data_IF_024641760041
#
_entry.id   IF_024641760041
#
_cell.length_a   1.000
_cell.length_b   1.000
_cell.length_c   1.000
_cell.angle_alpha   90.00
_cell.angle_beta   90.00
_cell.angle_gamma   90.00
#
_symmetry.space_group_name_H-M   'P 1'
#
loop_
_entity.id
_entity.type
_entity.pdbx_description
1 polymer ?
#
# COMPACT_ATOMS: atom_id res chain seq x y z
N UNK A 1 -9.99 -22.13 21.09
CA UNK A 1 -8.98 -22.94 19.70
C UNK A 1 -8.90 -21.99 18.74
N UNK A 2 -9.89 -21.58 17.77
CA UNK A 2 -9.71 -20.19 16.54
C UNK A 2 -9.27 -18.88 17.21
N UNK A 3 -9.77 -18.82 18.45
CA UNK A 3 -9.39 -17.06 19.09
C UNK A 3 -7.89 -16.97 19.28
N UNK A 4 -7.35 -18.03 19.69
CA UNK A 4 -5.85 -17.96 19.73
C UNK A 4 -5.33 -18.29 18.75
N UNK A 5 -5.59 -18.37 17.57
CA UNK A 5 -4.19 -17.70 16.39
C UNK A 5 -4.49 -16.26 16.17
N UNK A 6 -5.82 -15.56 16.53
CA UNK A 6 -5.77 -13.88 15.80
C UNK A 6 -4.99 -13.61 17.21
N UNK A 7 -5.36 -14.21 18.63
CA UNK A 7 -4.51 -13.51 19.53
C UNK A 7 -3.03 -13.92 19.33
N UNK A 8 -2.66 -14.68 19.09
CA UNK A 8 -1.13 -14.92 18.42
C UNK A 8 -0.51 -13.79 17.39
N UNK A 9 -1.07 -13.65 16.57
CA UNK A 9 -1.03 -13.02 15.49
C UNK A 9 -1.40 -11.17 16.13
N UNK A 10 -1.70 -10.87 17.27
CA UNK A 10 -1.92 -9.41 17.90
C UNK A 10 -0.62 -9.54 18.29
N UNK A 11 -0.53 -10.40 18.92
CA UNK A 11 0.37 -10.25 20.03
C UNK A 11 1.90 -9.97 19.36
N UNK A 12 1.97 -10.66 18.33
CA UNK A 12 3.12 -10.70 17.17
C UNK A 12 3.17 -9.31 16.95
N UNK A 13 2.39 -8.48 16.43
CA UNK A 13 2.28 -7.54 15.51
C UNK A 13 2.51 -6.22 16.94
N UNK A 14 1.89 -6.41 18.08
CA UNK A 14 1.98 -5.18 19.23
C UNK A 14 3.41 -5.48 19.39
N UNK A 15 3.98 -6.65 19.76
CA UNK A 15 5.14 -6.71 19.63
C UNK A 15 6.57 -6.00 18.85
N UNK A 16 6.25 -6.23 17.49
CA UNK A 16 6.78 -5.66 16.64
C UNK A 16 6.79 -4.20 16.43
N UNK A 17 5.37 -3.51 16.61
CA UNK A 17 5.32 -1.93 17.07
C UNK A 17 5.79 -1.45 18.03
N UNK A 18 6.02 -1.93 19.48
CA UNK A 18 6.39 -1.82 20.45
C UNK A 18 8.32 -1.67 20.14
N UNK A 19 8.94 -2.40 19.48
CA UNK A 19 10.44 -2.36 19.27
C UNK A 19 10.72 -1.21 18.37
N UNK A 20 9.43 -0.89 16.99
CA UNK A 20 9.56 -0.23 15.65
C UNK A 20 9.39 1.35 16.62
N UNK A 21 8.32 1.44 17.15
CA UNK A 21 7.86 2.62 18.23
C UNK A 21 8.90 3.72 18.39
N UNK A 22 10.51 3.06 19.10
CA UNK A 22 11.49 3.76 19.31
C UNK A 22 12.65 3.64 18.85
N UNK A 23 12.81 2.92 17.51
CA UNK A 23 13.38 2.50 16.30
C UNK A 23 13.70 4.39 15.11
N UNK A 24 14.77 4.11 14.77
CA UNK A 24 15.09 5.40 13.92
C UNK A 24 14.11 5.21 13.21
N UNK A 25 13.73 6.79 12.30
CA UNK A 25 13.00 6.40 10.74
C UNK A 25 13.60 6.02 9.84
N UNK A 26 12.85 5.92 8.75
CA UNK A 26 13.61 5.77 7.46
C UNK A 26 13.88 3.87 7.44
N UNK A 27 14.74 3.62 6.96
CA UNK A 27 15.81 2.72 6.58
C UNK A 27 15.44 1.82 8.31
N UNK A 28 15.51 0.82 8.31
CA UNK A 28 15.54 -0.30 9.60
C UNK A 28 17.07 -1.23 9.68
N UNK A 29 17.65 -0.64 10.78
CA UNK A 29 19.12 -1.69 10.51
C UNK A 29 18.96 -2.67 10.94
N UNK A 30 19.92 -3.46 10.20
CA UNK A 30 20.31 -4.82 10.58
C UNK A 30 20.11 -5.61 11.93
N UNK A 31 20.60 -4.68 12.64
CA UNK A 31 20.43 -5.29 14.25
C UNK A 31 19.13 -5.03 14.61
N UNK A 32 18.24 -4.13 14.35
CA UNK A 32 16.60 -3.94 14.58
C UNK A 32 15.87 -4.98 13.77
N UNK A 33 16.33 -5.32 12.77
CA UNK A 33 15.40 -6.14 11.91
C UNK A 33 15.83 -7.58 12.42
N UNK A 34 17.32 -8.34 13.28
CA UNK A 34 17.29 -9.35 13.39
C UNK A 34 16.24 -9.56 14.82
N UNK A 35 16.31 -8.77 15.33
CA UNK A 35 15.15 -8.96 16.61
C UNK A 35 13.98 -8.81 16.60
N UNK A 36 13.11 -8.83 14.44
CA UNK A 36 11.88 -8.41 14.37
C UNK A 36 11.33 -9.99 14.45
N UNK A 37 9.84 -10.16 14.91
CA UNK A 37 9.01 -11.43 14.38
C UNK A 37 9.00 -11.36 13.01
N UNK A 38 9.80 -10.96 11.95
CA UNK A 38 9.52 -10.46 10.31
C UNK A 38 10.10 -11.58 9.55
N UNK A 39 9.44 -12.24 8.49
CA UNK A 39 10.01 -12.61 7.37
C UNK A 39 10.05 -11.74 6.03
N UNK A 40 10.80 -10.65 5.70
CA UNK A 40 11.43 -10.58 4.38
C UNK A 40 11.45 -10.77 3.00
N UNK A 41 10.73 -10.96 2.06
CA UNK A 41 10.61 -11.71 1.19
C UNK A 41 11.06 -10.71 -0.45
N UNK A 42 11.83 -10.39 -0.81
CA UNK A 42 12.29 -9.66 -2.32
C UNK A 42 11.87 -10.73 -3.19
N UNK A 43 11.03 -9.74 -3.84
CA UNK A 43 10.64 -10.77 -5.58
C UNK A 43 11.04 -10.18 -6.40
N UNK A 44 11.81 -10.84 -7.57
CA UNK A 44 12.12 -10.41 -8.92
C UNK A 44 10.87 -9.88 -9.74
N UNK A 45 11.53 -8.87 -10.70
CA UNK A 45 10.89 -8.54 -11.62
C UNK A 45 9.59 -9.38 -12.31
N UNK A 46 9.83 -10.36 -12.52
CA UNK A 46 9.36 -10.69 -13.25
C UNK A 46 8.07 -12.20 -12.49
N UNK A 47 8.27 -12.11 -11.54
CA UNK A 47 7.36 -13.03 -10.09
C UNK A 47 6.34 -11.28 -9.97
N UNK A 48 7.01 -10.34 -10.38
CA UNK A 48 5.55 -9.06 -9.66
C UNK A 48 5.06 -8.85 -10.85
N UNK A 49 5.42 -8.69 -11.81
CA UNK A 49 4.99 -8.46 -13.45
C UNK A 49 3.85 -9.42 -13.75
N UNK A 50 4.08 -10.40 -13.61
CA UNK A 50 3.09 -11.64 -13.87
C UNK A 50 2.15 -12.12 -12.70
N UNK A 51 2.07 -11.20 -11.53
CA UNK A 51 1.34 -11.62 -10.51
C UNK A 51 1.65 -13.10 -10.15
N UNK A 52 2.29 -14.41 -10.58
CA UNK A 52 2.41 -15.37 -9.98
C UNK A 52 3.08 -15.45 -8.65
N UNK A 53 2.22 -16.50 -7.90
CA UNK A 53 2.43 -16.36 -6.25
C UNK A 53 2.16 -15.48 -5.21
N UNK A 54 1.45 -14.27 -5.82
CA UNK A 54 0.51 -13.34 -5.07
C UNK A 54 -0.13 -14.41 -4.51
N UNK A 55 -0.59 -14.49 -2.80
CA UNK A 55 -0.91 -15.53 -2.32
C UNK A 55 -2.76 -14.76 -2.15
N UNK A 56 -2.87 -13.57 -1.32
CA UNK A 56 -4.05 -13.14 -0.92
C UNK A 56 -4.52 -12.15 -2.11
N UNK A 57 -4.13 -11.68 -2.80
CA UNK A 57 -4.47 -11.04 -3.90
C UNK A 57 -4.41 -11.58 -5.03
N UNK A 58 -5.20 -11.19 -6.34
CA UNK A 58 -5.43 -11.50 -7.67
C UNK A 58 -5.13 -10.29 -8.27
N UNK A 59 -3.96 -10.18 -8.73
CA UNK A 59 -3.72 -9.02 -9.60
C UNK A 59 -4.21 -9.42 -11.00
N UNK A 60 -4.54 -8.16 -11.50
CA UNK A 60 -4.99 -8.25 -12.74
C UNK A 60 -3.97 -8.06 -13.67
N UNK A 61 -4.33 -9.29 -14.78
CA UNK A 61 -3.26 -9.38 -16.00
C UNK A 61 -3.44 -8.03 -16.85
N UNK A 62 -2.29 -7.84 -17.78
CA UNK A 62 -2.34 -6.28 -18.49
C UNK A 62 -3.75 -6.80 -19.31
N UNK A 63 -4.08 -7.75 -19.74
CA UNK A 63 -5.08 -7.95 -20.94
C UNK A 63 -6.34 -7.44 -19.86
N UNK A 64 -6.42 -7.64 -18.90
CA UNK A 64 -8.10 -7.09 -18.27
C UNK A 64 -7.08 -5.56 -17.69
N UNK A 65 -6.52 -5.28 -17.81
CA UNK A 65 -6.46 -3.72 -17.78
C UNK A 65 -6.72 -2.87 -18.95
N UNK A 66 -6.36 -3.20 -20.38
CA UNK A 66 -6.68 -3.14 -22.04
C UNK A 66 -7.80 -2.75 -21.88
N UNK A 67 -9.11 -3.81 -21.31
CA UNK A 67 -10.48 -3.67 -21.26
C UNK A 67 -11.06 -2.03 -20.63
N UNK A 68 -9.81 -2.09 -20.16
CA UNK A 68 -10.54 -0.35 -18.99
C UNK A 68 -9.28 0.49 -19.34
N UNK A 69 -9.40 0.46 -20.09
CA UNK A 69 -8.53 1.92 -20.97
C UNK A 69 -9.40 3.28 -20.11
N UNK A 70 -7.93 4.12 -20.05
CA UNK A 70 -8.49 5.54 -19.74
C UNK A 70 -8.95 5.85 -20.53
N UNK A 71 -10.53 6.70 -20.06
CA UNK A 71 -11.19 7.51 -21.68
C UNK A 71 -9.92 8.70 -21.28
N UNK A 72 -9.81 9.53 -22.36
CA UNK A 72 -9.02 10.40 -21.76
C UNK A 72 -9.83 11.70 -22.38
N UNK A 73 -10.93 12.29 -22.52
CA UNK A 73 -12.25 12.94 -22.13
C UNK A 73 -12.13 14.34 -21.33
N UNK A 74 -11.83 15.06 -21.51
CA UNK A 74 -11.95 16.22 -21.04
C UNK A 74 -12.50 16.27 -19.68
N UNK A 75 -12.59 15.54 -19.00
CA UNK A 75 -13.74 15.31 -17.73
C UNK A 75 -12.79 16.04 -16.52
N UNK A 76 -13.54 16.34 -15.33
CA UNK A 76 -12.42 16.41 -14.15
C UNK A 76 -11.42 15.77 -13.77
N UNK A 77 -11.83 14.40 -13.65
CA UNK A 77 -10.74 13.03 -13.62
C UNK A 77 -9.48 13.59 -14.13
N UNK A 78 -9.53 13.67 -15.55
CA UNK A 78 -8.74 13.53 -16.11
C UNK A 78 -7.69 15.02 -16.59
N UNK A 79 -8.61 15.92 -16.02
CA UNK A 79 -8.11 17.49 -15.23
C UNK A 79 -6.81 17.09 -14.26
N UNK A 80 -7.67 16.23 -13.20
CA UNK A 80 -6.92 16.37 -11.77
C UNK A 80 -5.67 15.71 -12.30
N UNK A 81 -5.51 14.12 -12.93
CA UNK A 81 -4.06 13.78 -13.68
C UNK A 81 -3.52 14.41 -13.87
N UNK A 82 -4.16 15.84 -14.80
CA UNK A 82 -3.10 16.23 -16.05
C UNK A 82 -2.90 17.29 -14.76
N UNK A 83 -3.33 17.53 -14.30
CA UNK A 83 -2.53 18.83 -12.75
C UNK A 83 -1.80 17.62 -11.99
N UNK A 84 -1.80 16.61 -11.25
CA UNK A 84 -1.25 16.05 -10.39
C UNK A 84 0.42 15.80 -11.43
N UNK A 85 0.52 15.22 -12.69
CA UNK A 85 1.47 14.83 -13.26
C UNK A 85 2.45 15.90 -13.71
N UNK A 86 1.89 17.46 -13.62
CA UNK A 86 2.76 18.62 -13.95
C UNK A 86 3.06 19.00 -12.59
N UNK A 87 2.66 18.75 -11.40
CA UNK A 87 3.35 18.73 -10.21
C UNK A 87 4.03 17.73 -10.02
N UNK A 88 4.22 16.78 -10.79
CA UNK A 88 4.74 15.44 -10.41
C UNK A 88 6.39 16.20 -11.61
N UNK A 89 6.34 16.86 -12.68
CA UNK A 89 7.35 17.09 -13.64
C UNK A 89 8.01 18.34 -13.30
N UNK A 90 7.08 19.10 -12.82
CA UNK A 90 7.96 20.65 -12.46
C UNK A 90 7.37 21.14 -10.77
N UNK A 91 7.32 20.69 -9.96
CA UNK A 91 7.06 20.97 -9.13
C UNK A 91 5.51 22.14 -8.71
N UNK A 92 5.56 22.15 -7.67
CA UNK A 92 4.11 23.25 -7.53
C UNK A 92 4.18 24.17 -7.23
N UNK A 93 3.88 25.15 -8.08
CA UNK A 93 4.14 26.58 -7.97
C UNK A 93 3.86 27.61 -6.87
N UNK A 94 2.58 27.13 -6.18
CA UNK A 94 2.07 27.62 -4.98
C UNK A 94 2.83 27.48 -3.82
N UNK A 95 3.40 26.03 -3.34
CA UNK A 95 4.15 25.73 -2.52
C UNK A 95 4.91 26.59 -1.86
N UNK A 96 5.66 26.86 -3.17
CA UNK A 96 6.87 28.09 -2.67
C UNK A 96 6.55 29.52 -1.88
N UNK A 97 5.20 29.52 -1.77
CA UNK A 97 4.93 30.95 -0.45
C UNK A 97 4.11 30.46 0.91
N UNK A 98 4.01 29.18 1.08
CA UNK A 98 3.54 29.19 2.31
C UNK A 98 4.27 27.19 3.18
N UNK A 99 5.20 27.99 4.33
CA UNK A 99 5.29 26.82 5.21
C UNK A 99 4.94 25.60 5.76
N UNK A 100 5.58 24.49 4.53
CA UNK A 100 6.73 23.22 4.98
C UNK A 100 7.63 23.43 4.29
N UNK A 101 8.48 22.58 5.20
CA UNK A 101 10.18 22.69 4.76
C UNK A 101 10.66 22.01 3.33
N UNK A 102 10.31 22.93 2.59
CA UNK A 102 10.86 22.32 1.44
C UNK A 102 12.52 21.90 1.90
N UNK A 103 12.07 20.58 0.49
CA UNK A 103 13.51 19.75 0.42
C UNK A 103 12.96 18.54 1.29
N UNK A 104 12.27 18.11 1.61
CA UNK A 104 12.02 17.13 2.82
C UNK A 104 11.60 15.39 1.20
N UNK A 105 11.27 15.78 0.36
CA UNK A 105 10.87 14.90 -0.63
C UNK A 105 9.40 14.32 -0.21
N UNK A 106 8.85 14.22 0.78
CA UNK A 106 7.98 14.01 0.81
C UNK A 106 6.80 13.93 0.50
N UNK A 107 6.73 15.76 -0.37
CA UNK A 107 5.36 16.11 -1.08
C UNK A 107 5.67 15.35 -2.22
N UNK A 108 6.26 15.08 -2.49
CA UNK A 108 6.58 14.66 -4.31
C UNK A 108 5.90 12.98 -4.68
N UNK A 109 6.28 12.34 -2.97
CA UNK A 109 5.68 11.02 -3.24
C UNK A 109 4.33 10.95 -2.61
N UNK A 110 3.72 12.50 -1.32
CA UNK A 110 2.19 12.19 -1.63
C UNK A 110 1.63 12.61 -2.92
N UNK A 111 2.40 13.73 -3.69
CA UNK A 111 1.41 13.65 -4.73
C UNK A 111 1.25 12.59 -5.71
N UNK A 112 2.36 11.65 -5.53
CA UNK A 112 1.89 10.25 -6.58
C UNK A 112 1.25 9.27 -5.48
N UNK A 113 0.47 9.29 -4.31
CA UNK A 113 -0.20 9.02 -3.85
C UNK A 113 -1.98 9.43 -4.08
N UNK A 114 -1.24 10.64 -4.47
CA UNK A 114 -3.18 11.86 -4.46
C UNK A 114 -3.24 10.64 -6.72
N UNK A 115 -1.99 10.65 -6.93
CA UNK A 115 -2.20 10.20 -8.87
C UNK A 115 -2.62 9.04 -9.02
N UNK A 116 -2.35 8.02 -7.94
CA UNK A 116 -3.01 6.58 -7.68
C UNK A 116 -3.91 6.57 -7.57
N UNK A 117 -4.69 7.20 -6.74
CA UNK A 117 -5.99 7.31 -5.97
C UNK A 117 -6.53 7.80 -7.52
N UNK A 118 -6.49 9.00 -7.74
CA UNK A 118 -7.10 9.67 -9.19
C UNK A 118 -7.15 8.47 -10.07
N UNK A 119 -6.32 7.87 -10.88
CA UNK A 119 -6.18 6.72 -11.54
C UNK A 119 -7.27 5.72 -11.28
N UNK A 120 -7.53 5.51 -10.16
CA UNK A 120 -7.98 3.99 -9.89
C UNK A 120 -9.62 4.34 -9.35
N UNK A 121 -9.69 5.35 -8.58
CA UNK A 121 -11.16 6.02 -7.99
C UNK A 121 -11.75 7.00 -9.01
N UNK A 122 -11.05 7.86 -9.89
CA UNK A 122 -11.80 9.06 -10.16
C UNK A 122 -11.75 8.96 -11.91
N UNK A 123 -10.36 8.62 -12.44
CA UNK A 123 -10.61 8.72 -13.92
C UNK A 123 -11.52 7.66 -14.63
N UNK A 124 -12.08 7.85 -15.39
CA UNK A 124 -13.09 7.50 -16.20
C UNK A 124 -12.50 7.09 -16.94
N UNK A 125 -13.04 5.20 -17.17
CA UNK A 125 -12.59 4.37 -18.02
C UNK A 125 -14.07 3.57 -19.09
N UNK A 126 -13.05 3.11 -19.83
CA UNK A 126 -13.51 2.45 -21.01
C UNK A 126 -13.92 1.30 -20.91
N UNK A 127 -15.36 1.24 -21.67
CA UNK A 127 -16.01 -0.45 -21.09
C UNK A 127 -16.79 -0.78 -19.37
N UNK A 128 -16.69 0.73 -19.05
CA UNK A 128 -17.59 1.34 -18.29
C UNK A 128 -19.11 1.64 -18.16
N UNK A 129 -20.00 1.78 -17.62
CA UNK A 129 -21.58 2.23 -18.05
C UNK A 129 -20.69 3.45 -18.62
N UNK A 130 -21.18 3.94 -19.87
CA UNK A 130 -21.24 5.31 -20.48
C UNK A 130 -19.37 5.26 -20.96
N UNK A 131 -18.41 4.69 -20.40
CA UNK A 131 -17.22 5.18 -20.65
C UNK A 131 -16.55 6.14 -19.27
N UNK A 132 -17.71 6.52 -18.72
CA UNK A 132 -17.73 7.83 -17.54
C UNK A 132 -17.26 6.65 -16.29
N UNK A 133 -17.43 5.64 -16.06
CA UNK A 133 -16.77 5.71 -14.32
C UNK A 133 -15.29 5.09 -13.97
N UNK A 134 -14.87 5.10 -12.90
CA UNK A 134 -13.58 5.40 -12.34
C UNK A 134 -13.45 3.20 -12.10
N UNK A 135 -12.28 2.86 -12.25
CA UNK A 135 -11.95 1.06 -11.98
C UNK A 135 -12.96 0.60 -10.54
N UNK A 136 -12.69 1.65 -9.46
CA UNK A 136 -13.35 1.60 -8.44
C UNK A 136 -15.38 1.13 -8.71
N UNK A 137 -15.87 1.27 -9.52
CA UNK A 137 -17.18 0.85 -10.15
C UNK A 137 -16.81 -0.93 -10.47
N UNK A 138 -16.02 -1.25 -10.87
CA UNK A 138 -16.06 -3.02 -11.69
C UNK A 138 -15.16 -3.38 -10.34
N UNK A 139 -13.84 -2.50 -9.83
CA UNK A 139 -13.49 -3.40 -8.77
C UNK A 139 -14.10 -3.79 -7.50
N UNK A 140 -14.78 -2.36 -7.01
CA UNK A 140 -15.50 -2.76 -5.64
C UNK A 140 -14.69 -2.35 -4.80
N UNK A 141 -13.81 -1.64 -4.51
CA UNK A 141 -12.92 -1.38 -3.88
C UNK A 141 -13.15 0.29 -3.40
N UNK A 142 -12.96 0.71 -2.10
CA UNK A 142 -13.60 2.08 -2.01
C UNK A 142 -12.55 2.69 -1.11
N UNK A 143 -11.92 4.11 -1.72
CA UNK A 143 -10.78 4.36 -0.18
C UNK A 143 -11.52 5.06 1.30
N UNK A 144 -10.71 5.46 1.42
CA UNK A 144 -10.68 5.90 2.91
C UNK A 144 -10.03 6.75 3.51
N UNK A 145 -9.79 8.18 4.15
CA UNK A 145 -8.85 8.93 4.45
C UNK A 145 -7.75 8.63 5.98
N UNK A 146 -8.57 7.88 6.45
CA UNK A 146 -8.26 7.17 7.75
C UNK A 146 -8.25 5.72 7.81
N UNK A 147 -7.43 5.23 8.79
CA UNK A 147 -7.51 3.96 9.18
C UNK A 147 -8.98 3.51 8.91
N UNK A 148 -9.63 2.53 7.90
CA UNK A 148 -10.77 2.22 8.20
C UNK A 148 -11.65 1.47 9.40
N UNK A 149 -10.97 1.19 10.56
CA UNK A 149 -11.29 0.61 11.52
C UNK A 149 -10.91 1.35 12.46
N UNK A 150 -11.45 1.60 13.80
CA UNK A 150 -10.50 2.44 15.04
C UNK A 150 -9.21 1.90 15.46
N UNK A 151 -8.57 2.66 15.35
CA UNK A 151 -7.30 2.20 15.49
C UNK A 151 -6.72 1.87 17.04
N UNK A 152 -6.40 1.32 17.88
CA UNK A 152 -6.19 1.15 19.06
C UNK A 152 -4.93 1.57 19.56
N UNK A 153 -3.80 2.25 18.84
CA UNK A 153 -2.66 2.37 18.61
C UNK A 153 -2.40 4.21 17.82
N UNK A 154 -2.18 4.62 18.81
CA UNK A 154 -1.91 6.17 18.32
C UNK A 154 -1.24 6.40 17.11
N UNK A 155 -1.74 7.13 15.71
CA UNK A 155 -1.00 6.92 14.93
C UNK A 155 0.33 7.86 14.97
N UNK A 156 1.39 7.36 14.53
CA UNK A 156 2.85 7.80 14.88
C UNK A 156 2.87 8.51 13.74
N UNK A 157 2.50 8.87 12.53
CA UNK A 157 2.41 9.96 11.40
C UNK A 157 2.21 11.41 11.74
N UNK A 158 1.10 11.59 12.73
CA UNK A 158 1.01 12.53 13.57
C UNK A 158 1.72 13.47 14.17
N UNK A 159 3.15 12.54 14.98
CA UNK A 159 3.81 12.77 15.52
C UNK A 159 5.38 13.38 15.19
N UNK A 160 5.31 15.26 15.71
CA UNK A 160 5.79 16.09 14.69
C UNK A 160 7.62 15.68 15.34
N UNK A 161 7.75 14.33 15.76
CA UNK A 161 9.15 14.21 16.74
C UNK A 161 9.93 13.61 15.25
N UNK A 162 9.29 13.59 14.45
CA UNK A 162 10.20 12.43 13.16
C UNK A 162 11.09 13.62 11.98
N UNK A 163 12.28 13.09 11.99
CA UNK A 163 13.10 13.52 11.08
C UNK A 163 12.63 14.18 9.51
N UNK A 164 11.90 13.41 8.87
CA UNK A 164 11.40 13.83 7.24
C UNK A 164 9.80 13.42 7.81
N UNK A 165 8.95 14.14 6.49
CA UNK A 165 7.70 13.92 6.55
C UNK A 165 7.23 12.59 6.08
N UNK A 166 6.45 11.37 6.18
CA UNK A 166 5.72 10.70 6.14
C UNK A 166 4.54 10.48 6.45
N UNK A 167 3.71 9.37 5.60
CA UNK A 167 2.27 8.72 6.19
C UNK A 167 1.39 8.32 5.58
N UNK A 168 0.90 7.35 6.17
CA UNK A 168 -0.32 6.92 5.14
C UNK A 168 -1.17 8.05 3.94
N UNK A 169 -1.79 7.61 2.67
CA UNK A 169 -2.57 8.47 1.96
C UNK A 169 -3.75 8.60 2.43
N UNK A 170 -3.89 7.08 1.64
CA UNK A 170 -5.49 6.37 1.48
C UNK A 170 -5.07 4.91 2.08
N UNK A 171 -6.60 4.49 2.17
CA UNK A 171 -6.54 3.08 2.47
C UNK A 171 -8.10 2.73 1.61
N UNK A 172 -8.08 1.39 1.01
CA UNK A 172 -9.14 0.74 0.12
C UNK A 172 -9.31 -0.45 1.14
N UNK A 173 -10.71 -0.65 1.36
CA UNK A 173 -11.83 -1.42 1.53
C UNK A 173 -12.39 -1.93 0.67
N UNK A 174 -12.91 -3.06 0.64
CA UNK A 174 -13.93 -4.18 -0.43
C UNK A 174 -15.62 -3.18 -0.25
N UNK A 175 -16.30 -2.92 -0.53
CA UNK A 175 -18.03 -2.14 -0.45
C UNK A 175 -18.67 -2.98 0.38
N UNK A 176 -18.79 -2.73 1.24
CA UNK A 176 -19.61 -3.53 2.19
C UNK A 176 -18.30 -3.92 3.16
N UNK A 177 -17.53 -3.42 3.36
CA UNK A 177 -16.55 -3.69 4.55
C UNK A 177 -16.35 -5.30 4.70
N UNK A 178 -16.52 -6.46 3.95
CA UNK A 178 -16.89 -7.79 4.61
C UNK A 178 -15.48 -8.56 4.61
N UNK A 179 -14.98 -8.04 4.09
CA UNK A 179 -13.44 -8.83 3.70
C UNK A 179 -12.07 -8.51 4.54
N UNK A 180 -11.16 -9.35 5.01
CA UNK A 180 -10.50 -8.46 6.02
C UNK A 180 -9.61 -7.37 5.25
N UNK A 181 -9.24 -7.68 3.90
CA UNK A 181 -8.17 -7.24 2.44
C UNK A 181 -8.20 -6.01 3.28
N UNK A 182 -7.28 -4.76 3.01
CA UNK A 182 -6.95 -3.67 3.01
C UNK A 182 -5.81 -3.59 2.53
N UNK A 183 -5.89 -2.59 1.48
CA UNK A 183 -4.87 -1.91 0.58
C UNK A 183 -4.39 -0.08 1.42
N UNK A 184 -3.11 0.36 1.09
CA UNK A 184 -3.22 1.27 1.30
C UNK A 184 -2.05 2.21 0.33
N UNK A 185 -1.89 3.43 0.66
CA UNK A 185 -0.93 4.11 0.04
C UNK A 185 -0.06 4.71 0.81
N UNK A 186 1.07 4.98 1.35
CA UNK A 186 1.81 5.84 1.78
C UNK A 186 2.94 6.88 1.08
N UNK A 187 3.67 7.62 1.95
CA UNK A 187 4.51 8.43 1.32
C UNK A 187 5.61 8.71 2.25
N UNK A 188 6.81 8.41 1.68
CA UNK A 188 8.29 8.79 2.71
C UNK A 188 9.05 10.26 1.80
N UNK A 189 9.33 10.98 2.77
CA UNK A 189 10.48 11.99 2.51
C UNK A 189 11.91 11.37 2.61
N UNK A 190 12.14 9.75 2.43
CA UNK A 190 13.44 9.23 2.19
C UNK A 190 13.52 8.53 1.14
N UNK A 191 14.90 8.17 0.56
CA UNK A 191 15.35 7.59 -0.37
C UNK A 191 14.76 5.91 -0.18
N UNK A 192 14.14 5.32 -1.48
CA UNK A 192 13.81 4.21 -1.30
C UNK A 192 15.36 3.36 -1.39
N UNK A 193 15.72 2.37 -0.94
CA UNK A 193 16.90 1.59 -1.38
C UNK A 193 16.47 0.08 -1.53
N UNK A 194 16.81 -0.58 -2.33
CA UNK A 194 15.93 -1.66 -3.33
C UNK A 194 16.72 -2.94 -2.51
N UNK A 195 15.47 -4.42 -2.01
CA UNK A 195 15.65 -4.74 -0.63
C UNK A 195 15.99 -4.24 0.74
N UNK A 196 16.00 -2.94 0.84
CA UNK A 196 15.66 -2.54 2.29
C UNK A 196 14.26 -2.04 2.31
N UNK A 197 13.59 -2.39 3.71
CA UNK A 197 12.50 -1.82 4.32
C UNK A 197 12.68 -0.83 5.06
N UNK A 198 11.59 -0.18 4.85
CA UNK A 198 11.67 1.44 5.73
C UNK A 198 10.43 1.08 6.92
N UNK A 199 11.00 1.66 8.13
CA UNK A 199 10.37 1.73 9.37
C UNK A 199 9.01 1.47 9.08
N UNK A 200 8.24 3.07 8.70
CA UNK A 200 7.36 3.48 8.93
C UNK A 200 6.13 2.60 7.13
N UNK A 201 6.81 1.52 6.62
CA UNK A 201 5.94 0.86 5.64
C UNK A 201 5.33 -0.41 6.58
N UNK A 202 6.09 -1.02 7.80
CA UNK A 202 6.24 -1.66 8.53
C UNK A 202 4.75 -1.47 9.46
N UNK A 203 5.35 -0.27 9.88
CA UNK A 203 4.03 0.55 11.19
C UNK A 203 3.06 0.61 10.69
N UNK A 204 2.71 1.11 9.23
CA UNK A 204 1.42 1.18 8.28
C UNK A 204 1.00 -0.14 8.28
N UNK A 205 1.47 -1.25 8.14
CA UNK A 205 0.96 -2.46 7.53
C UNK A 205 0.92 -3.00 9.18
N UNK A 206 1.50 -3.00 10.29
CA UNK A 206 0.99 -3.22 11.60
C UNK A 206 -0.13 -2.50 12.41
N UNK A 207 -0.16 -1.36 11.75
CA UNK A 207 -1.38 -0.71 12.55
C UNK A 207 -2.94 -1.14 11.84
N UNK A 208 -2.98 -1.25 10.58
CA UNK A 208 -3.74 -1.80 9.73
C UNK A 208 -4.02 -2.77 9.86
N UNK A 209 -2.98 -4.11 10.21
CA UNK A 209 -3.59 -5.01 10.76
C UNK A 209 -3.96 -5.51 11.62
N UNK A 210 -3.70 -4.87 12.98
CA UNK A 210 -4.25 -4.41 14.62
C UNK A 210 -5.37 -3.77 14.37
N UNK A 211 -5.58 -2.65 13.59
CA UNK A 211 -6.98 -2.63 13.85
C UNK A 211 -8.00 -3.23 13.34
N UNK A 212 -7.67 -4.00 12.15
CA UNK A 212 -8.78 -5.12 12.06
C UNK A 212 -8.90 -6.09 12.71
N UNK A 213 -8.06 -6.56 13.23
CA UNK A 213 -8.16 -7.79 13.98
C UNK A 213 -8.77 -7.28 15.66
N UNK A 214 -8.74 -5.98 15.65
CA UNK A 214 -9.28 -6.24 17.18
C UNK A 214 -10.61 -5.56 16.84
N UNK A 215 -11.24 -5.28 15.57
CA UNK A 215 -12.89 -4.97 14.51
C UNK A 215 -13.41 -6.60 15.48
N UNK A 216 -14.37 -6.19 15.96
CA UNK A 216 -15.73 -7.91 16.12
C UNK A 216 -16.37 -8.09 14.82
N UNK A 217 -15.93 -7.73 13.53
CA UNK A 217 -16.74 -7.68 12.46
C UNK A 217 -15.63 -8.93 11.84
N UNK A 218 -14.14 -8.98 12.58
CA UNK A 218 -13.35 -9.74 11.54
C UNK A 218 -12.77 -10.41 12.41
N UNK A 219 -13.23 -10.56 13.81
CA UNK A 219 -13.14 -12.03 14.79
C UNK A 219 -12.80 -13.54 14.29
N UNK A 220 -13.80 -13.76 13.11
CA UNK A 220 -13.19 -15.38 12.19
C UNK A 220 -11.88 -15.17 11.75
N UNK A 221 -11.22 -14.17 11.27
CA UNK A 221 -10.44 -14.25 10.83
C UNK A 221 -8.57 -14.10 11.51
N UNK A 222 -7.85 -15.42 11.27
CA UNK A 222 -6.46 -15.03 11.43
C UNK A 222 -5.50 -14.41 10.89
N UNK A 223 -5.86 -13.63 9.39
CA UNK A 223 -4.94 -13.40 8.81
C UNK A 223 -6.09 -12.01 8.07
N UNK A 224 -5.16 -10.97 8.52
CA UNK A 224 -5.35 -9.60 7.87
C UNK A 224 -4.61 -9.50 6.41
N UNK A 225 -4.89 -9.78 5.70
CA UNK A 225 -4.13 -9.44 3.84
C UNK A 225 -3.74 -8.13 3.80
N UNK A 226 -2.95 -7.50 3.77
CA UNK A 226 -2.49 -6.14 3.30
C UNK A 226 -1.75 -5.92 1.84
N UNK A 227 -1.82 -4.87 1.39
CA UNK A 227 -1.17 -4.27 -0.08
C UNK A 227 -1.35 -3.35 0.20
N UNK A 228 0.54 -2.40 0.01
CA UNK A 228 0.69 -1.06 0.69
C UNK A 228 1.50 -0.96 -0.58
N UNK A 229 1.02 0.13 -1.35
CA UNK A 229 1.97 1.40 -2.28
C UNK A 229 2.32 1.99 -1.41
N UNK A 230 4.13 1.92 -1.92
CA UNK A 230 5.32 2.80 -1.17
C UNK A 230 6.01 3.28 -1.87
N UNK A 231 5.64 5.04 -1.63
CA UNK A 231 6.47 6.18 -2.54
C UNK A 231 7.44 6.94 -1.76
N UNK A 232 8.67 7.01 -2.51
CA UNK A 232 9.69 7.60 -2.25
C UNK A 232 10.77 8.63 -2.49
N UNK A 233 11.40 9.45 -1.98
CA UNK A 233 11.61 10.76 -2.14
C UNK A 233 12.19 10.75 -3.31
N UNK A 234 12.99 9.39 -3.85
CA UNK A 234 14.17 9.44 -5.11
C UNK A 234 13.20 9.42 -6.37
N UNK A 235 11.83 9.74 -6.61
CA UNK A 235 10.88 9.05 -7.85
C UNK A 235 10.72 7.83 -7.95
N UNK A 236 10.58 6.71 -6.73
CA UNK A 236 10.67 5.54 -6.61
C UNK A 236 9.34 5.26 -5.98
N UNK A 237 8.65 3.98 -6.25
CA UNK A 237 7.90 3.55 -5.36
C UNK A 237 8.15 2.06 -5.36
N UNK A 238 7.26 1.31 -4.55
CA UNK A 238 7.09 -0.08 -4.49
C UNK A 238 5.87 -0.88 -4.31
N UNK A 239 5.98 -2.31 -4.26
CA UNK A 239 4.26 -2.77 -3.84
C UNK A 239 4.76 -3.96 -2.69
N UNK A 240 4.44 -3.77 -1.25
CA UNK A 240 4.42 -4.86 -0.60
C UNK A 240 3.12 -5.77 -0.26
N UNK A 241 3.27 -7.00 -0.16
CA UNK A 241 2.27 -7.85 0.04
C UNK A 241 3.21 -8.45 1.55
N UNK A 242 1.56 -7.97 2.31
CA UNK A 242 1.90 -8.08 4.14
C UNK A 242 0.54 -9.19 4.76
N UNK A 243 1.19 -10.12 5.17
CA UNK A 243 0.49 -11.11 6.26
C UNK A 243 0.92 -11.56 7.17
N UNK A 244 0.03 -11.55 8.27
CA UNK A 244 0.93 -12.72 9.74
C UNK A 244 0.72 -14.27 9.13
N UNK A 245 1.94 -15.32 10.12
CA UNK A 245 1.54 -16.82 9.79
C UNK A 245 1.96 -16.78 11.37
N UNK A 246 0.85 -16.87 12.46
CA UNK A 246 1.19 -17.33 13.87
C UNK A 246 1.88 -16.34 14.10
N UNK A 247 2.98 -16.32 14.85
CA UNK A 247 3.94 -15.52 15.58
C UNK A 247 4.98 -14.87 14.61
N UNK A 248 4.41 -14.78 13.02
CA UNK A 248 5.54 -13.65 12.04
C UNK A 248 4.50 -13.28 11.20
N UNK A 249 5.14 -12.03 11.38
CA UNK A 249 4.54 -10.81 10.23
C UNK A 249 5.61 -11.22 9.04
N UNK A 250 5.11 -11.67 7.72
CA UNK A 250 5.67 -12.08 6.24
C UNK A 250 5.39 -10.67 5.25
N UNK A 251 6.18 -10.35 5.06
CA UNK A 251 6.17 -9.34 4.05
C UNK A 251 7.13 -9.08 2.60
N UNK A 252 6.09 -9.35 1.58
CA UNK A 252 6.66 -9.49 -0.02
C UNK A 252 7.32 -8.30 -0.31
N UNK A 253 8.39 -7.68 -0.91
CA UNK A 253 8.37 -6.85 -1.63
C UNK A 253 8.86 -7.19 -3.35
N UNK A 254 8.07 -5.83 -3.61
CA UNK A 254 8.66 -5.65 -5.54
C UNK A 254 9.90 -5.02 -4.90
N UNK A 255 10.39 -5.23 -6.39
CA UNK A 255 11.63 -4.10 -6.80
C UNK A 255 10.92 -2.54 -6.67
N UNK A 256 12.25 -1.91 -6.70
CA UNK A 256 11.33 -0.01 -7.07
C UNK A 256 11.24 -0.16 -8.22
N UNK A 257 9.99 0.38 -8.86
CA UNK A 257 9.30 1.02 -9.64
C UNK A 257 9.77 2.29 -9.93
N UNK A 258 10.31 2.79 -11.30
CA UNK A 258 10.79 3.93 -11.39
C UNK A 258 9.55 5.15 -11.76
N UNK A 259 9.17 6.71 -11.11
CA UNK A 259 8.33 6.96 -11.11
C UNK A 259 8.35 8.68 -11.65
N UNK A 260 9.32 8.62 -12.32
CA UNK A 260 9.65 9.82 -12.76
C UNK A 260 9.34 10.36 -14.28
N UNK A 261 8.12 11.57 -14.10
CA UNK A 261 7.51 11.47 -15.60
C UNK A 261 8.27 11.96 -16.15
N UNK A 262 7.90 11.06 -17.58
CA UNK A 262 8.88 10.93 -18.66
C UNK A 262 10.16 9.91 -18.79
N UNK A 263 10.65 9.56 -17.54
CA UNK A 263 11.48 8.32 -17.66
C UNK A 263 10.81 7.18 -18.68
N UNK A 264 11.95 6.54 -19.11
CA UNK A 264 11.39 4.96 -19.29
C UNK A 264 11.12 3.86 -18.10
N UNK A 265 10.03 3.24 -18.64
CA UNK A 265 9.24 2.80 -17.20
C UNK A 265 7.79 2.97 -16.68
N UNK A 266 8.09 4.64 -16.95
CA UNK A 266 7.11 5.29 -15.74
C UNK A 266 5.43 4.47 -16.12
N UNK A 267 5.02 4.68 -17.45
CA UNK A 267 3.62 3.91 -17.74
C UNK A 267 3.49 2.66 -17.96
N UNK A 268 4.39 1.82 -17.75
CA UNK A 268 5.03 0.65 -17.21
C UNK A 268 4.89 0.36 -15.29
N UNK A 269 5.22 1.12 -14.66
CA UNK A 269 5.07 1.06 -13.23
C UNK A 269 3.82 1.79 -12.86
N UNK A 270 3.20 2.68 -13.39
CA UNK A 270 2.23 3.03 -13.43
C UNK A 270 0.48 2.07 -13.73
N UNK A 271 0.85 1.39 -14.99
CA UNK A 271 -0.18 0.06 -15.65
C UNK A 271 0.18 -1.15 -13.98
N UNK A 272 1.38 -1.26 -13.52
CA UNK A 272 1.72 -2.17 -12.78
C UNK A 272 1.26 -2.21 -11.42
N UNK A 273 0.88 -0.68 -11.33
CA UNK A 273 0.39 -0.84 -9.52
C UNK A 273 -1.14 -0.11 -9.79
N UNK A 274 -1.54 0.11 -11.10
CA UNK A 274 -2.93 0.00 -11.52
C UNK A 274 -3.20 -1.25 -11.34
N UNK A 275 -2.86 -2.32 -11.96
CA UNK A 275 -3.38 -3.91 -12.25
C UNK A 275 -3.09 -4.13 -10.33
N UNK A 276 -2.45 -4.02 -9.80
CA UNK A 276 -2.30 -4.66 -8.52
C UNK A 276 -3.15 -3.66 -6.96
N UNK A 277 -3.67 -2.60 -7.64
CA UNK A 277 -4.65 -1.64 -7.14
C UNK A 277 -6.23 -2.52 -7.40
N UNK A 278 -6.22 -2.89 -8.50
CA UNK A 278 -7.54 -3.70 -9.18
C UNK A 278 -7.81 -4.82 -8.38
N UNK A 279 -6.62 -5.32 -8.05
CA UNK A 279 -6.89 -6.86 -7.75
C UNK A 279 -7.82 -6.93 -6.48
N UNK A 280 -8.20 -8.09 -7.12
CA UNK A 280 -9.28 -8.73 -6.13
C UNK A 280 -8.59 -9.79 -4.81
N UNK A 281 -9.88 -9.63 -3.66
CA UNK A 281 -8.86 -11.00 -2.61
C UNK A 281 -8.78 -12.23 -3.53
N UNK A 282 -7.74 -13.15 -2.96
CA UNK A 282 -7.91 -14.83 -3.49
C UNK A 282 -8.81 -15.23 -3.19
N UNK A 283 -8.88 -16.82 -3.03
CA UNK A 283 -10.12 -17.57 -2.37
C UNK A 283 -9.43 -18.53 -1.74
N UNK A 284 -7.93 -17.84 -1.00
CA UNK A 284 -6.81 -17.99 -0.10
C UNK A 284 -8.06 -17.84 1.68
N UNK A 285 -8.15 -19.03 2.01
CA UNK A 285 -8.79 -18.83 3.73
C UNK A 285 -7.98 -18.18 4.37
N UNK A 286 -8.63 -16.80 4.80
CA UNK A 286 -8.18 -15.99 6.08
C UNK A 286 -8.72 -16.63 7.41
N UNK A 287 -9.32 -17.50 7.43
CA UNK A 287 -9.64 -17.78 9.29
C UNK A 287 -8.84 -19.04 9.36
N UNK A 288 -7.95 -19.25 8.61
CA UNK A 288 -6.91 -20.04 9.50
C UNK A 288 -5.53 -19.50 8.72
N UNK A 289 -4.55 -19.65 9.55
CA UNK A 289 -3.18 -19.75 8.88
C UNK A 289 -2.91 -21.31 8.03
N UNK A 290 -2.19 -20.70 6.62
CA UNK A 290 -2.04 -21.78 5.89
C UNK A 290 -1.29 -22.48 6.78
N UNK A 291 -1.55 -23.80 6.58
CA UNK A 291 -0.61 -25.48 6.63
C UNK A 291 1.24 -24.80 5.78
N UNK A 292 1.83 -24.99 6.55
CA UNK A 292 3.33 -25.34 5.42
C UNK A 292 3.11 -26.10 4.74
N UNK A 293 4.33 -25.95 3.84
CA UNK A 293 4.48 -26.86 2.67
C UNK A 293 5.39 -28.20 3.69
N UNK A 294 5.38 -27.62 4.77
CA UNK A 294 5.97 -28.89 5.82
C UNK A 294 4.71 -28.91 6.77
N UNK A 295 4.02 -30.18 7.12
CA UNK A 295 3.17 -30.07 7.79
C UNK A 295 3.15 -30.32 9.18
N UNK A 296 3.69 -29.27 9.91
CA UNK A 296 3.61 -29.56 11.74
C UNK A 296 3.99 -27.97 11.52
#
# INVERSE_FOLDING_TARGET
>A
MDNDKAEEALETLEQTCSILWNAKTGTVPNEVLARLPLSLVSLDHQSVTSGLNVRYFIPWKEGDLRRYERNLAPVEGNERISCDENVLLNGCPVGYRLSRPWGSGGEWAETMCSRLLTEVDIAPRKGTQGDMLALKSVTGWRHHIGIPDEPPIPQPWYIQRESYQWGPYCYWTLRGNKHPHVKASMFHGVYGIDGMVLREEIMVIILVMISRLENKDFRKHAVVPVMLFSFMRNRRGRILLAHCLGNRLVIEMSPLCPFEVGEEGWNDSLALFTRYQAAGPSSTDTTKFPVGPDGT
#
